data_IF_332667699860
#
_entry.id   IF_332667699860
#
_cell.length_a   1.000
_cell.length_b   1.000
_cell.length_c   1.000
_cell.angle_alpha   90.00
_cell.angle_beta   90.00
_cell.angle_gamma   90.00
#
_symmetry.space_group_name_H-M   'P 1'
#
loop_
_entity.id
_entity.type
_entity.pdbx_description
1 polymer ?
#
# COMPACT_ATOMS: atom_id res chain seq x y z
N UNK A 1 -37.45 -2.24 42.54
CA UNK A 1 -37.38 -3.38 41.93
C UNK A 1 -37.82 -3.03 40.22
N UNK A 2 -36.74 -2.61 39.48
CA UNK A 2 -37.60 -2.10 37.96
C UNK A 2 -37.19 -3.34 37.30
N UNK A 3 -37.86 -4.41 37.84
CA UNK A 3 -38.07 -5.66 36.53
C UNK A 3 -38.23 -5.37 35.28
N UNK A 4 -37.00 -4.91 34.51
CA UNK A 4 -37.80 -5.07 33.03
C UNK A 4 -37.23 -6.21 32.71
N UNK A 5 -37.79 -7.09 31.97
CA UNK A 5 -37.06 -8.24 31.29
C UNK A 5 -36.01 -7.40 30.30
N UNK A 6 -34.67 -8.08 30.41
CA UNK A 6 -33.57 -7.83 29.52
C UNK A 6 -34.17 -8.51 27.99
N UNK A 7 -34.51 -8.18 26.92
CA UNK A 7 -34.44 -8.93 25.62
C UNK A 7 -33.28 -9.57 25.30
N UNK A 8 -32.64 -10.66 26.09
CA UNK A 8 -31.48 -11.26 25.88
C UNK A 8 -31.47 -11.82 24.28
N UNK A 9 -32.66 -12.22 23.35
CA UNK A 9 -32.81 -12.48 22.32
C UNK A 9 -32.43 -11.58 20.95
N UNK A 10 -32.94 -10.55 21.39
CA UNK A 10 -33.02 -9.31 20.54
C UNK A 10 -31.00 -8.90 20.24
N UNK A 11 -30.55 -9.07 21.60
CA UNK A 11 -29.09 -8.65 21.59
C UNK A 11 -28.22 -9.70 20.96
N UNK A 12 -28.51 -10.90 21.45
CA UNK A 12 -27.72 -12.01 20.41
C UNK A 12 -28.20 -11.69 19.07
N UNK A 13 -29.17 -11.68 18.54
CA UNK A 13 -30.17 -11.74 16.97
C UNK A 13 -28.96 -10.37 16.57
N UNK A 14 -28.71 -9.02 17.26
CA UNK A 14 -28.10 -8.17 16.79
C UNK A 14 -26.52 -8.42 16.36
N UNK A 15 -26.07 -9.32 17.54
CA UNK A 15 -24.53 -9.90 17.98
C UNK A 15 -24.52 -10.62 16.67
N UNK A 16 -25.35 -11.59 16.60
CA UNK A 16 -24.81 -12.24 14.85
C UNK A 16 -24.28 -11.67 13.63
N UNK A 17 -25.90 -10.69 13.15
CA UNK A 17 -25.70 -9.75 12.53
C UNK A 17 -24.61 -8.87 12.41
N UNK A 18 -24.46 -8.34 13.45
CA UNK A 18 -22.83 -7.59 13.43
C UNK A 18 -21.62 -8.67 13.17
N UNK A 19 -21.20 -9.64 14.03
CA UNK A 19 -20.56 -10.93 13.12
C UNK A 19 -20.51 -11.00 11.87
N UNK A 20 -21.39 -11.23 11.06
CA UNK A 20 -21.85 -11.90 9.93
C UNK A 20 -20.96 -10.15 9.02
N UNK A 21 -21.65 -9.10 9.43
CA UNK A 21 -21.43 -7.87 8.62
C UNK A 21 -19.87 -7.91 8.60
N UNK A 22 -19.25 -7.98 9.93
CA UNK A 22 -17.42 -7.62 10.04
C UNK A 22 -17.02 -8.86 9.24
N UNK A 23 -17.70 -10.11 9.08
CA UNK A 23 -16.55 -11.15 7.76
C UNK A 23 -17.08 -10.70 6.95
N UNK A 24 -18.34 -10.26 6.32
CA UNK A 24 -18.17 -9.69 4.57
C UNK A 24 -17.44 -8.42 4.63
N UNK A 25 -17.38 -7.42 5.31
CA UNK A 25 -16.75 -6.42 5.63
C UNK A 25 -14.98 -6.74 5.04
N UNK A 26 -14.66 -7.78 5.80
CA UNK A 26 -13.15 -8.80 6.04
C UNK A 26 -12.83 -9.25 4.52
N UNK A 27 -13.42 -9.88 4.13
CA UNK A 27 -13.94 -10.93 3.05
C UNK A 27 -13.23 -9.88 2.03
N UNK A 28 -14.37 -8.93 1.72
CA UNK A 28 -14.28 -7.06 0.87
C UNK A 28 -12.48 -6.76 0.75
N UNK A 29 -12.41 -6.34 1.80
CA UNK A 29 -10.86 -5.94 2.07
C UNK A 29 -9.82 -7.00 1.41
N UNK A 30 -9.90 -7.99 2.06
CA UNK A 30 -9.11 -8.99 1.40
C UNK A 30 -8.94 -9.23 0.23
N UNK A 31 -10.27 -9.11 -0.77
CA UNK A 31 -10.52 -9.27 -2.25
C UNK A 31 -9.85 -7.89 -3.12
N UNK A 32 -10.56 -6.80 -2.37
CA UNK A 32 -9.38 -5.48 -2.68
C UNK A 32 -8.20 -5.31 -2.73
N UNK A 33 -7.48 -6.09 -1.93
CA UNK A 33 -6.32 -5.79 -1.33
C UNK A 33 -5.75 -6.90 -2.42
N UNK A 34 -6.22 -8.36 -2.95
CA UNK A 34 -5.59 -8.83 -3.80
C UNK A 34 -5.93 -8.67 -5.17
N UNK A 35 -6.92 -7.93 -5.87
CA UNK A 35 -6.91 -6.75 -6.91
C UNK A 35 -6.17 -5.76 -6.63
N UNK A 36 -5.96 -5.13 -5.81
CA UNK A 36 -4.64 -4.26 -6.17
C UNK A 36 -2.98 -4.74 -5.86
N UNK A 37 -2.93 -5.60 -5.38
CA UNK A 37 -1.21 -6.75 -5.55
C UNK A 37 -1.21 -6.90 -7.29
N UNK A 38 -2.51 -7.64 -7.57
CA UNK A 38 -2.17 -8.16 -8.77
C UNK A 38 -2.01 -6.97 -9.81
N UNK A 39 -2.89 -6.00 -9.75
CA UNK A 39 -2.82 -5.00 -10.65
C UNK A 39 -1.37 -3.73 -10.34
N UNK A 40 -0.71 -4.17 -9.18
CA UNK A 40 0.94 -3.44 -8.98
C UNK A 40 1.40 -4.66 -9.90
N UNK A 41 1.61 -5.66 -9.77
CA UNK A 41 2.46 -6.11 -10.34
C UNK A 41 2.09 -6.38 -11.58
N UNK A 42 0.71 -6.55 -12.32
CA UNK A 42 0.87 -5.92 -13.51
C UNK A 42 1.65 -4.82 -14.39
N UNK A 43 1.40 -3.62 -13.35
CA UNK A 43 1.77 -2.80 -13.74
C UNK A 43 3.74 -2.39 -13.47
N UNK A 44 4.56 -3.28 -12.46
CA UNK A 44 5.67 -3.15 -12.13
C UNK A 44 6.19 -4.00 -13.58
N UNK A 45 5.47 -5.13 -13.90
CA UNK A 45 6.17 -5.79 -14.93
C UNK A 45 6.11 -5.17 -16.39
N UNK A 46 4.70 -4.39 -16.73
CA UNK A 46 5.25 -3.67 -18.05
C UNK A 46 6.24 -2.65 -17.51
N UNK A 47 6.45 -1.72 -16.39
CA UNK A 47 7.41 -1.09 -16.19
C UNK A 47 8.78 -1.59 -16.49
N UNK A 48 8.97 -2.88 -16.79
CA UNK A 48 9.95 -3.65 -16.30
C UNK A 48 10.27 -3.94 -17.87
N UNK A 49 9.64 -4.46 -18.32
CA UNK A 49 9.41 -5.05 -20.10
C UNK A 49 9.77 -4.02 -20.94
N UNK A 50 9.33 -2.77 -20.68
CA UNK A 50 9.18 -1.50 -21.90
C UNK A 50 10.53 -0.89 -21.69
N UNK A 51 11.27 -0.39 -22.02
CA UNK A 51 12.70 -0.12 -22.12
C UNK A 51 12.19 1.33 -22.17
N UNK A 52 13.50 2.28 -20.88
CA UNK A 52 13.03 3.24 -21.09
C UNK A 52 13.87 4.31 -22.78
N UNK A 53 12.92 5.11 -22.80
CA UNK A 53 13.39 6.00 -24.30
C UNK A 53 13.84 7.03 -23.96
N UNK A 54 14.00 7.76 -22.93
CA UNK A 54 14.08 9.05 -22.08
C UNK A 54 15.17 9.37 -20.82
N UNK A 55 16.10 9.79 -20.49
CA UNK A 55 16.33 9.86 -19.18
C UNK A 55 14.94 9.87 -18.12
N UNK A 56 14.06 10.77 -18.34
CA UNK A 56 12.92 11.31 -17.49
C UNK A 56 12.23 9.96 -17.18
N UNK A 57 12.28 9.44 -18.23
CA UNK A 57 11.30 8.02 -18.08
C UNK A 57 12.22 6.86 -16.82
N UNK A 58 13.56 6.81 -17.50
CA UNK A 58 14.44 5.85 -16.71
C UNK A 58 14.42 6.16 -15.34
N UNK A 59 14.97 7.91 -15.27
CA UNK A 59 14.56 7.99 -13.62
C UNK A 59 13.15 7.85 -12.81
N UNK A 60 12.17 8.22 -13.86
CA UNK A 60 10.79 7.76 -12.91
C UNK A 60 10.95 5.99 -12.56
N UNK A 61 11.26 5.39 -13.44
CA UNK A 61 11.02 3.74 -12.92
C UNK A 61 12.04 3.53 -12.07
N UNK A 62 13.47 4.28 -11.75
CA UNK A 62 14.51 4.35 -10.79
C UNK A 62 14.08 4.34 -9.67
N UNK A 63 13.26 5.83 -9.61
CA UNK A 63 12.31 6.30 -8.08
C UNK A 63 11.53 5.35 -7.65
N UNK A 64 11.24 4.92 -8.60
CA UNK A 64 9.89 3.90 -7.91
C UNK A 64 10.69 2.37 -6.95
N UNK A 65 11.69 2.32 -7.90
CA UNK A 65 12.50 1.31 -7.07
C UNK A 65 12.81 1.35 -5.91
N UNK A 66 13.93 2.61 -6.08
CA UNK A 66 14.52 2.87 -4.71
C UNK A 66 13.57 3.51 -3.70
N UNK A 67 12.05 3.84 -3.73
CA UNK A 67 10.88 3.63 -2.65
C UNK A 67 10.69 2.17 -2.11
N UNK A 68 10.59 1.08 -3.33
CA UNK A 68 10.69 0.06 -2.49
C UNK A 68 11.27 -0.56 -1.66
N UNK A 69 12.76 -0.38 -2.23
CA UNK A 69 13.76 -0.26 -1.22
C UNK A 69 13.95 0.75 -0.21
N UNK A 70 13.61 1.98 -0.64
CA UNK A 70 13.74 1.90 1.29
C UNK A 70 12.57 1.82 2.03
N UNK A 71 10.99 1.28 1.30
CA UNK A 71 10.53 1.12 2.34
C UNK A 71 10.68 -0.26 3.00
N UNK A 72 11.60 -1.03 2.21
CA UNK A 72 11.94 -2.36 2.97
C UNK A 72 12.74 -2.38 4.11
N UNK A 73 13.78 -1.25 4.35
CA UNK A 73 14.52 -0.53 5.04
C UNK A 73 14.13 -0.59 6.58
N UNK A 74 15.36 -1.49 7.25
CA UNK A 74 14.99 -1.24 9.01
C UNK A 74 14.66 -0.14 9.25
N UNK A 75 14.63 0.57 10.54
CA UNK A 75 14.29 1.74 10.78
C UNK A 75 15.43 2.56 10.72
N UNK A 76 16.34 1.88 11.22
CA UNK A 76 17.69 2.12 11.71
C UNK A 76 18.92 2.61 11.00
N UNK A 77 18.57 1.85 9.22
CA UNK A 77 19.37 2.20 7.94
C UNK A 77 19.18 3.36 7.95
N UNK A 78 19.88 4.34 8.53
CA UNK A 78 19.76 5.82 8.30
C UNK A 78 21.24 5.87 7.30
N UNK A 79 21.91 5.07 6.66
CA UNK A 79 22.85 5.14 5.67
C UNK A 79 22.18 5.05 4.20
N UNK A 80 21.48 4.05 3.74
CA UNK A 80 20.95 3.58 2.64
C UNK A 80 19.93 4.67 2.43
N UNK A 81 19.14 5.08 3.89
CA UNK A 81 18.25 6.19 3.30
C UNK A 81 18.71 7.63 2.90
N UNK A 82 19.87 7.40 3.28
CA UNK A 82 20.53 9.04 2.98
C UNK A 82 21.50 8.90 1.72
N UNK A 83 21.42 7.64 0.95
CA UNK A 83 21.98 7.64 -0.03
C UNK A 83 20.70 7.42 -1.23
N UNK A 84 19.82 6.78 -0.60
CA UNK A 84 18.53 7.28 -2.01
C UNK A 84 17.96 8.64 -1.86
N UNK A 85 18.14 9.23 -0.50
CA UNK A 85 17.49 11.10 -1.03
C UNK A 85 18.93 11.41 -1.78
N UNK A 86 20.02 11.20 -1.51
CA UNK A 86 21.00 11.76 -2.74
C UNK A 86 20.82 11.38 -4.36
N UNK A 87 20.37 10.49 -4.44
CA UNK A 87 20.11 10.25 -5.56
C UNK A 87 18.49 11.06 -6.14
N UNK A 88 17.79 11.27 -5.40
CA UNK A 88 16.44 11.83 -5.47
C UNK A 88 17.24 13.03 -5.85
N UNK A 89 17.99 13.69 -5.39
CA UNK A 89 18.37 15.23 -5.48
C UNK A 89 19.20 15.27 -6.75
N UNK A 90 20.12 15.00 -7.17
CA UNK A 90 20.41 14.26 -8.32
C UNK A 90 19.84 13.91 -9.38
N UNK A 91 18.35 13.38 -9.34
CA UNK A 91 17.07 13.29 -10.55
C UNK A 91 16.68 14.49 -10.92
N UNK A 92 16.25 15.19 -9.79
CA UNK A 92 15.45 16.84 -9.59
C UNK A 92 16.61 17.28 -10.53
N UNK A 93 17.78 17.44 -10.17
CA UNK A 93 18.63 18.12 -10.46
C UNK A 93 18.89 18.08 -12.35
N UNK A 94 18.85 17.05 -12.86
CA UNK A 94 18.81 16.66 -13.86
C UNK A 94 17.95 16.70 -15.14
N UNK A 95 16.82 16.63 -14.55
CA UNK A 95 15.58 16.99 -14.78
C UNK A 95 14.91 18.50 -15.16
N UNK A 96 15.86 18.85 -14.75
CA UNK A 96 15.89 20.35 -14.53
C UNK A 96 14.60 21.39 -13.50
N UNK A 97 14.38 20.42 -12.63
CA UNK A 97 13.26 20.67 -11.45
C UNK A 97 13.88 21.54 -10.74
N UNK A 98 15.59 22.60 -10.82
CA UNK A 98 15.83 23.02 -9.68
C UNK A 98 15.45 24.34 -9.51
#
# INVERSE_FOLDING_TARGET
>A
MTDVPVELDKHRGMAAQKATDLRRALSEVENNVRELREREADLESRMLTVPAMSWPEAAVKARYLLNLYAAGLPAEDTRHRALVAALFDDFARLNGDG
#
